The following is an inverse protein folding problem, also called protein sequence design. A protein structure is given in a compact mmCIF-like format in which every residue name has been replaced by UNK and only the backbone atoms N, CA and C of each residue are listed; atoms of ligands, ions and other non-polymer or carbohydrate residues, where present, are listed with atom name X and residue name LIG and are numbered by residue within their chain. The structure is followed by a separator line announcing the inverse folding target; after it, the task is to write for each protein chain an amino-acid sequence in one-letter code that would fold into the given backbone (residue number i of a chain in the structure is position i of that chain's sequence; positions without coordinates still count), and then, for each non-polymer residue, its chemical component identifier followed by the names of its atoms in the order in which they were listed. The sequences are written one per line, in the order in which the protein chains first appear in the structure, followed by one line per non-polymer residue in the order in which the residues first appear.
data_IF_964699300697
#
_entry.id   IF_964699300697
#
_cell.length_a   1.000
_cell.length_b   1.000
_cell.length_c   1.000
_cell.angle_alpha   90.00
_cell.angle_beta   90.00
_cell.angle_gamma   90.00
#
_symmetry.space_group_name_H-M   'P 1'
#
loop_
_entity.id
_entity.type
_entity.pdbx_description
1 polymer ?
#
# COMPACT_ATOMS: atom_id res chain seq x y z
N UNK A 1 8.71 4.93 14.34
CA UNK A 1 8.39 4.64 13.09
C UNK A 1 7.57 5.24 12.55
N UNK A 2 7.84 6.02 11.53
CA UNK A 2 6.95 6.99 10.59
C UNK A 2 6.35 6.06 9.23
N UNK A 3 5.17 5.72 9.39
CA UNK A 3 4.64 5.03 8.55
C UNK A 3 3.88 6.14 7.55
N UNK A 4 3.82 5.76 5.99
CA UNK A 4 3.14 6.24 4.95
C UNK A 4 2.08 5.08 4.61
N UNK A 5 1.07 5.88 4.20
CA UNK A 5 0.15 5.04 4.16
C UNK A 5 -1.02 5.50 2.90
N UNK A 6 -1.08 4.70 2.24
CA UNK A 6 -1.96 5.41 0.64
C UNK A 6 -2.91 4.15 0.08
N UNK A 7 -3.97 4.57 -0.20
CA UNK A 7 -4.99 3.89 -1.13
C UNK A 7 -4.85 4.85 -3.08
N UNK A 8 -4.51 3.99 -3.55
CA UNK A 8 -4.80 4.32 -5.04
C UNK A 8 -5.63 3.81 -5.86
N UNK A 9 -6.56 4.62 -6.27
CA UNK A 9 -7.58 4.04 -7.60
C UNK A 9 -7.53 4.55 -8.99
N UNK A 10 -7.51 3.34 -9.78
CA UNK A 10 -6.69 3.37 -11.33
C UNK A 10 -7.97 2.51 -11.90
N UNK A 11 -7.86 3.49 -13.52
CA UNK A 11 -9.41 2.89 -13.84
C UNK A 11 -8.75 1.61 -14.89
N UNK A 12 -9.58 0.29 -14.87
CA UNK A 12 -9.00 -0.35 -15.85
C UNK A 12 -10.04 -1.06 -16.29
N UNK A 13 -10.62 -0.16 -17.91
CA UNK A 13 -11.60 -0.68 -18.75
C UNK A 13 -12.92 0.03 -17.96
N UNK A 14 -14.29 -0.60 -17.27
CA UNK A 14 -15.45 -0.11 -17.03
C UNK A 14 -15.10 -0.18 -15.38
N UNK A 15 -13.67 -1.10 -14.74
CA UNK A 15 -14.04 -1.40 -13.58
C UNK A 15 -12.59 -0.52 -12.83
N UNK A 16 -12.67 -0.44 -11.70
CA UNK A 16 -11.92 0.87 -11.07
C UNK A 16 -10.98 -0.62 -9.80
N UNK A 17 -9.86 -0.64 -10.36
CA UNK A 17 -9.10 -1.69 -9.04
C UNK A 17 -8.07 -0.50 -7.72
N UNK A 18 -8.44 -0.63 -6.79
CA UNK A 18 -7.90 -0.46 -5.20
C UNK A 18 -6.19 -0.92 -5.35
N UNK A 19 -5.29 0.14 -4.99
CA UNK A 19 -4.02 -0.76 -4.78
C UNK A 19 -3.52 -0.15 -2.87
N UNK A 20 -3.22 -0.67 -2.17
CA UNK A 20 -3.50 -0.46 -0.77
C UNK A 20 -2.01 -0.58 -0.49
N UNK A 21 -1.33 0.49 -0.23
CA UNK A 21 -0.10 0.34 -0.13
C UNK A 21 0.64 1.32 1.49
N UNK A 22 1.51 0.56 2.04
CA UNK A 22 2.34 1.17 3.40
C UNK A 22 3.58 0.84 3.18
N UNK A 23 4.25 2.19 3.36
CA UNK A 23 5.88 2.02 3.40
C UNK A 23 6.28 2.76 4.78
N UNK A 24 7.20 2.42 5.03
CA UNK A 24 7.86 2.65 6.16
C UNK A 24 9.58 3.20 5.56
N UNK A 25 9.05 4.80 6.20
CA UNK A 25 10.25 5.97 5.98
C UNK A 25 11.82 5.45 5.94
N UNK A 26 11.80 4.84 7.06
CA UNK A 26 13.23 4.24 7.69
C UNK A 26 13.87 3.18 6.92
N UNK A 27 12.91 2.84 6.33
CA UNK A 27 13.48 1.31 5.86
C UNK A 27 13.19 1.58 3.90
N UNK A 28 13.76 1.84 3.59
CA UNK A 28 13.85 2.54 2.11
C UNK A 28 13.15 1.12 0.93
N UNK A 29 12.63 1.38 0.15
CA UNK A 29 12.40 0.76 -0.67
C UNK A 29 10.55 0.15 0.03
N UNK A 30 10.75 0.16 1.35
CA UNK A 30 9.28 -1.27 1.87
C UNK A 30 8.10 -0.92 1.54
N UNK A 31 7.40 0.16 0.92
CA UNK A 31 6.58 -0.02 0.42
C UNK A 31 6.23 -1.18 -0.68
N UNK A 32 7.53 -1.35 -1.72
CA UNK A 32 6.92 -2.78 -2.17
C UNK A 32 6.40 -4.05 -1.37
N UNK A 33 6.39 -4.32 -0.12
CA UNK A 33 6.08 -5.39 0.46
C UNK A 33 4.73 -5.26 0.47
N UNK A 34 3.80 -4.35 0.26
CA UNK A 34 2.53 -4.09 0.26
C UNK A 34 1.95 -4.96 -1.35
N UNK A 35 2.82 -5.03 -2.01
CA UNK A 35 2.50 -6.13 -3.30
C UNK A 35 2.39 -7.44 -2.74
N UNK A 36 2.62 -7.99 -1.40
CA UNK A 36 2.61 -9.46 -0.89
C UNK A 36 0.75 -9.21 -0.58
N UNK A 37 0.26 -10.72 -0.64
CA UNK A 37 -1.19 -11.02 -0.58
C UNK A 37 -1.21 -11.14 1.38
N UNK A 38 -1.96 -10.70 1.86
CA UNK A 38 -1.92 -11.66 3.10
C UNK A 38 -2.12 -12.59 3.59
N UNK A 39 -2.00 -13.76 2.82
CA UNK A 39 -1.83 -14.79 2.85
C UNK A 39 -0.40 -15.34 2.99
N UNK A 40 0.22 -14.61 2.32
CA UNK A 40 2.17 -14.56 1.96
C UNK A 40 2.32 -13.62 2.86
N UNK A 41 2.33 -13.09 3.54
CA UNK A 41 2.21 -11.94 4.85
C UNK A 41 1.98 -12.86 6.26
N UNK A 42 1.00 -13.41 6.00
CA UNK A 42 0.63 -14.28 7.41
C UNK A 42 1.76 -15.37 7.42
N UNK A 43 2.38 -16.01 6.33
CA UNK A 43 3.36 -16.78 6.54
C UNK A 43 4.76 -16.46 6.57
N UNK A 44 4.84 -15.14 6.26
CA UNK A 44 6.29 -14.41 6.11
C UNK A 44 6.27 -13.95 7.81
N UNK A 45 5.53 -13.40 8.38
CA UNK A 45 5.95 -13.28 10.05
C UNK A 45 5.30 -14.62 10.78
N UNK A 46 4.91 -15.74 10.65
CA UNK A 46 5.45 -17.02 11.04
C UNK A 46 6.54 -17.40 10.62
N UNK A 47 7.24 -17.38 9.78
CA UNK A 47 8.58 -17.18 9.94
C UNK A 47 9.42 -16.36 10.50
N UNK A 48 9.20 -15.07 10.27
CA UNK A 48 10.00 -13.66 11.19
C UNK A 48 10.16 -14.55 12.88
N UNK A 49 8.67 -15.03 13.27
CA UNK A 49 9.06 -15.34 14.82
C UNK A 49 9.66 -16.22 15.15
N UNK A 50 9.89 -17.51 14.08
CA UNK A 50 10.66 -18.69 14.25
C UNK A 50 12.08 -18.37 14.25
N UNK A 51 12.78 -17.02 12.86
CA UNK A 51 14.38 -16.73 12.74
C UNK A 51 14.56 -15.82 14.41
N UNK A 52 13.59 -14.94 14.36
CA UNK A 52 14.29 -14.33 15.73
C UNK A 52 14.25 -15.49 17.27
N UNK A 53 13.48 -16.18 17.37
CA UNK A 53 13.50 -17.28 18.30
C UNK A 53 14.83 -18.32 18.36
N UNK A 54 15.05 -18.59 16.66
CA UNK A 54 16.14 -19.10 16.39
C UNK A 54 17.54 -18.67 15.29
N UNK A 55 18.32 -18.38 16.48
CA UNK A 55 19.89 -17.73 15.85
C UNK A 55 20.44 -18.33 14.86
N UNK A 56 19.99 -19.42 14.26
CA UNK A 56 20.73 -20.53 13.05
C UNK A 56 19.93 -20.28 12.03
N UNK A 57 18.30 -19.67 11.91
CA UNK A 57 17.54 -19.96 11.19
C UNK A 57 17.59 -18.87 10.17
N UNK A 58 17.80 -19.00 8.98
CA UNK A 58 17.70 -17.96 8.09
C UNK A 58 16.14 -18.25 7.19
N UNK A 59 16.04 -16.88 6.36
CA UNK A 59 14.87 -17.29 5.33
C UNK A 59 14.95 -16.12 4.51
N UNK A 60 14.76 -16.42 2.99
CA UNK A 60 14.95 -15.47 2.35
C UNK A 60 13.25 -15.24 1.57
N UNK A 61 13.09 -13.85 1.44
CA UNK A 61 11.30 -13.71 1.12
C UNK A 61 11.40 -12.31 0.31
N UNK A 62 10.33 -11.70 0.03
CA UNK A 62 9.69 -11.21 -0.86
C UNK A 62 9.30 -11.02 -1.98
N UNK A 63 8.92 -9.98 -3.27
CA UNK A 63 8.15 -9.78 -4.29
C UNK A 63 9.77 -9.39 -5.31
N UNK A 64 9.05 -9.71 -6.99
CA UNK A 64 10.15 -9.19 -7.58
C UNK A 64 10.66 -7.96 -7.37
N UNK A 65 10.10 -7.13 -7.36
CA UNK A 65 11.07 -5.33 -6.79
C UNK A 65 11.34 -5.48 -5.06
N UNK A 66 11.69 -6.25 -4.51
CA UNK A 66 12.35 -6.35 -3.69
C UNK A 66 12.16 -7.68 -2.49
N UNK A 67 13.52 -8.50 -2.37
CA UNK A 67 14.16 -9.73 -1.34
C UNK A 67 14.79 -8.85 -0.66
N UNK A 68 14.22 -9.87 0.65
CA UNK A 68 14.79 -9.65 1.92
C UNK A 68 15.27 -10.99 2.17
N UNK A 69 16.26 -10.81 2.57
CA UNK A 69 16.91 -12.02 3.25
C UNK A 69 17.46 -11.81 5.43
N UNK A 70 16.48 -12.36 5.63
CA UNK A 70 16.08 -12.07 7.20
C UNK A 70 17.10 -13.47 7.94
N UNK A 71 17.39 -13.07 8.94
CA UNK A 71 18.06 -13.47 9.85
C UNK A 71 18.29 -13.31 11.35
N UNK A 72 18.21 -13.59 12.58
CA UNK A 72 18.17 -13.48 13.48
C UNK A 72 18.81 -11.86 14.11
N UNK A 73 20.10 -11.08 13.82
CA UNK A 73 20.57 -10.09 13.66
C UNK A 73 19.52 -9.08 12.85
N UNK A 74 19.67 -9.83 12.09
CA UNK A 74 19.11 -8.29 10.78
C UNK A 74 18.07 -8.54 9.70
N UNK A 75 17.65 -8.00 8.60
CA UNK A 75 16.85 -8.07 7.80
C UNK A 75 17.51 -7.36 6.43
N UNK A 76 18.06 -7.49 5.86
CA UNK A 76 19.00 -7.31 4.03
C UNK A 76 17.73 -6.63 3.25
N UNK A 77 17.69 -5.90 3.03
CA UNK A 77 16.56 -5.36 1.29
C UNK A 77 17.41 -5.57 0.28
N UNK A 78 17.47 -6.38 -0.77
CA UNK A 78 18.20 -6.28 -2.01
C UNK A 78 16.66 -5.97 -3.08
N UNK A 79 16.96 -4.82 -3.99
CA UNK A 79 16.17 -4.37 -4.85
C UNK A 79 16.25 -4.91 -6.56
N UNK A 80 15.62 -4.78 -7.13
CA UNK A 80 15.87 -5.18 -8.51
C UNK A 80 16.89 -4.85 -9.63
N UNK A 81 17.92 -4.15 -9.12
CA UNK A 81 19.14 -3.84 -9.29
C UNK A 81 20.29 -4.55 -8.65
N UNK A 82 19.58 -5.31 -7.67
CA UNK A 82 20.60 -6.60 -7.10
C UNK A 82 21.33 -5.46 -5.57
N UNK A 83 20.96 -3.78 -5.49
CA UNK A 83 21.40 -3.49 -4.52
C UNK A 83 20.68 -3.61 -3.30
N UNK A 84 21.82 -4.07 -2.35
CA UNK A 84 21.52 -3.59 -1.24
C UNK A 84 20.95 -2.64 -0.27
N UNK A 85 20.12 -2.20 0.45
CA UNK A 85 19.41 -0.77 1.01
C UNK A 85 19.35 -0.80 2.40
N UNK A 86 19.08 -1.48 3.02
CA UNK A 86 18.83 -1.44 4.44
C UNK A 86 19.05 -3.00 5.25
N UNK A 87 20.28 -2.36 6.03
CA UNK A 87 20.31 -3.91 6.95
C UNK A 87 19.09 -3.33 8.75
N UNK A 88 18.45 -3.80 8.55
CA UNK A 88 16.78 -3.85 9.73
C UNK A 88 16.76 -4.39 10.71
N UNK A 89 16.71 -4.51 12.00
CA UNK A 89 16.44 -5.43 13.03
C UNK A 89 14.75 -6.67 12.88
N UNK A 90 15.14 -7.43 12.62
CA UNK A 90 13.95 -8.37 11.87
C UNK A 90 12.81 -8.22 12.85
N UNK A 91 12.96 -7.88 14.06
CA UNK A 91 11.40 -7.96 15.19
C UNK A 91 10.80 -6.08 14.28
N UNK A 92 11.48 -5.47 13.43
CA UNK A 92 10.83 -4.10 12.60
C UNK A 92 10.68 -4.61 11.61
N UNK A 93 10.69 -5.44 11.06
CA UNK A 93 10.10 -5.74 9.98
C UNK A 93 9.34 -6.53 9.95
N UNK A 94 9.22 -7.75 10.89
CA UNK A 94 7.96 -8.29 11.63
C UNK A 94 6.75 -7.45 12.16
N UNK A 95 6.98 -6.15 12.42
CA UNK A 95 6.05 -5.12 12.99
C UNK A 95 5.35 -4.37 11.93
N UNK A 96 6.26 -4.20 10.89
CA UNK A 96 5.51 -3.26 9.92
C UNK A 96 5.10 -4.60 9.22
N UNK A 97 5.12 -5.94 8.76
CA UNK A 97 4.22 -6.73 8.12
C UNK A 97 2.91 -7.07 8.66
N UNK A 98 3.05 -6.59 10.43
CA UNK A 98 1.78 -6.87 10.75
C UNK A 98 0.60 -5.46 10.55
N UNK A 99 1.64 -4.31 11.02
CA UNK A 99 1.24 -2.83 10.49
C UNK A 99 0.70 -2.83 8.72
N UNK A 100 1.17 -3.74 7.68
CA UNK A 100 0.92 -3.95 6.30
C UNK A 100 -0.24 -4.94 6.31
N UNK A 101 -0.25 -5.47 7.10
CA UNK A 101 -1.57 -6.58 7.08
C UNK A 101 -2.82 -6.50 7.80
N UNK A 102 -2.49 -5.46 8.31
CA UNK A 102 -3.66 -4.93 9.23
C UNK A 102 -4.15 -3.59 8.35
N UNK A 103 -3.68 -2.63 7.89
CA UNK A 103 -4.00 -2.26 6.86
C UNK A 103 -4.51 -2.70 5.60
N UNK A 104 -4.07 -3.82 4.97
CA UNK A 104 -4.53 -4.64 4.05
C UNK A 104 -6.50 -5.15 4.16
N UNK A 105 -6.40 -5.57 5.36
CA UNK A 105 -7.26 -6.16 6.03
C UNK A 105 -8.76 -4.99 6.38
N UNK A 106 -8.60 -4.14 6.73
CA UNK A 106 -8.96 -3.20 7.02
C UNK A 106 -9.71 -2.45 5.42
N UNK A 107 -8.82 -2.67 4.23
CA UNK A 107 -9.27 -1.85 3.03
C UNK A 107 -9.98 -3.00 1.80
N UNK A 108 -9.60 -4.50 2.25
CA UNK A 108 -10.42 -4.95 1.98
C UNK A 108 -11.47 -5.34 2.08
N UNK A 109 -12.41 -4.95 3.57
CA UNK A 109 -13.63 -4.42 3.82
C UNK A 109 -13.89 -3.51 2.80
N UNK A 110 -15.22 -3.74 1.81
CA UNK A 110 -15.72 -3.48 1.09
C UNK A 110 -16.15 -1.73 1.41
N UNK A 111 -16.62 -2.02 2.79
CA UNK A 111 -17.76 -0.60 3.17
C UNK A 111 -16.62 0.61 3.69
N UNK A 112 -15.48 0.13 4.35
CA UNK A 112 -14.76 0.87 4.44
C UNK A 112 -14.34 1.55 3.12
N UNK A 113 -13.36 0.37 2.46
CA UNK A 113 -13.03 1.32 1.03
C UNK A 113 -13.53 2.19 0.25
N UNK A 114 -15.23 2.05 -0.06
CA UNK A 114 -16.02 2.99 -0.80
C UNK A 114 -16.28 4.04 0.25
N UNK A 115 -16.07 3.46 1.56
CA UNK A 115 -16.42 4.64 2.39
C UNK A 115 -15.19 6.05 2.24
N UNK A 116 -14.02 5.55 2.58
CA UNK A 116 -12.70 6.65 2.04
C UNK A 116 -12.70 6.83 0.90
N UNK A 117 -13.10 5.81 -0.34
CA UNK A 117 -13.07 7.02 -1.51
C UNK A 117 -14.27 7.41 -1.89
N UNK A 118 -15.25 7.23 -1.77
CA UNK A 118 -16.18 8.29 -1.34
C UNK A 118 -16.12 9.90 -1.07
N UNK A 119 -15.34 9.65 0.35
CA UNK A 119 -15.12 10.64 0.47
C UNK A 119 -13.80 11.43 -0.09
N UNK A 120 -13.22 11.43 -0.38
CA UNK A 120 -11.90 11.52 -1.19
C UNK A 120 -12.57 12.30 -2.76
N UNK A 121 -13.28 11.22 -3.52
CA UNK A 121 -13.75 11.41 -4.89
C UNK A 121 -14.75 12.94 -4.70
N UNK A 122 -15.94 12.81 -3.40
CA UNK A 122 -16.29 13.97 -2.68
C UNK A 122 -15.68 15.20 -3.05
N UNK A 123 -14.44 15.23 -2.32
CA UNK A 123 -13.78 16.70 -1.86
C UNK A 123 -13.27 16.90 -3.03
N UNK A 124 -12.20 15.88 -4.09
CA UNK A 124 -11.71 16.21 -5.20
C UNK A 124 -12.65 16.67 -5.99
N UNK A 125 -13.84 16.12 -6.89
CA UNK A 125 -15.26 17.17 -7.49
C UNK A 125 -15.60 18.13 -7.22
N UNK A 126 -15.59 18.85 -6.18
CA UNK A 126 -15.78 20.02 -5.29
C UNK A 126 -14.78 21.04 -6.12
N UNK A 127 -13.39 20.67 -5.52
CA UNK A 127 -12.04 21.53 -6.38
C UNK A 127 -10.87 20.99 -6.72
N UNK A 128 -11.22 20.47 -8.39
CA UNK A 128 -10.25 19.39 -8.36
C UNK A 128 -9.10 20.29 -8.41
N UNK A 129 -9.13 21.44 -8.61
CA UNK A 129 -7.36 22.53 -9.44
C UNK A 129 -6.87 21.72 -7.98
N UNK A 130 -7.27 22.10 -6.68
CA UNK A 130 -6.54 22.21 -5.63
C UNK A 130 -6.06 20.51 -4.98
N UNK A 131 -6.56 19.77 -5.75
CA UNK A 131 -6.13 18.30 -5.73
C UNK A 131 -5.15 17.52 -6.73
N UNK A 132 -5.01 18.89 -7.80
CA UNK A 132 -3.75 17.99 -8.97
C UNK A 132 -2.68 17.38 -7.96
N UNK A 133 -2.07 16.80 -8.25
CA UNK A 133 -0.98 16.20 -7.77
C UNK A 133 0.50 17.35 -8.35
N UNK A 134 0.10 17.31 -9.72
CA UNK A 134 0.85 18.58 -10.65
C UNK A 134 -0.12 19.13 -11.10
N UNK A 135 0.57 20.78 -11.10
CA UNK A 135 -0.04 22.02 -12.08
C UNK A 135 -0.60 21.25 -13.24
N UNK A 136 0.42 20.44 -13.70
CA UNK A 136 0.07 19.90 -15.08
C UNK A 136 -0.69 18.34 -15.50
N UNK A 137 -1.00 17.61 -13.91
CA UNK A 137 -1.27 16.27 -13.95
C UNK A 137 -3.01 16.84 -14.33
N UNK A 138 -3.11 16.01 -15.65
CA UNK A 138 -4.72 15.85 -16.08
C UNK A 138 -5.63 15.34 -15.48
N UNK A 139 -4.88 13.77 -14.98
CA UNK A 139 -5.52 13.06 -14.66
C UNK A 139 -5.77 12.36 -13.17
N UNK A 140 -4.41 12.93 -12.64
CA UNK A 140 -4.05 12.19 -11.14
C UNK A 140 -4.78 13.58 -10.19
N UNK A 141 -5.37 12.82 -9.19
CA UNK A 141 -5.73 14.13 -7.98
C UNK A 141 -5.32 13.26 -6.86
N UNK A 142 -5.17 14.11 -5.77
CA UNK A 142 -4.61 13.31 -4.30
C UNK A 142 -5.10 13.87 -3.45
N UNK A 143 -5.20 13.61 -1.83
CA UNK A 143 -6.33 13.89 -0.77
C UNK A 143 -5.59 13.09 0.25
N UNK A 144 -5.30 14.04 1.36
CA UNK A 144 -5.52 13.36 2.81
C UNK A 144 -6.41 12.95 3.53
N UNK A 145 -6.74 11.80 3.60
CA UNK A 145 -7.90 12.04 5.11
C UNK A 145 -7.64 10.86 6.10
N UNK A 146 -7.60 10.84 7.55
CA UNK A 146 -7.05 9.96 8.61
C UNK A 146 -6.07 9.39 8.07
N UNK A 147 -4.95 10.39 7.92
CA UNK A 147 -3.07 10.09 7.68
C UNK A 147 -3.09 9.32 6.20
N UNK A 148 -4.70 9.10 5.89
CA UNK A 148 -3.97 8.14 4.44
C UNK A 148 -3.75 8.84 3.11
N UNK A 149 -2.66 8.90 2.40
CA UNK A 149 -3.00 9.51 1.16
C UNK A 149 -3.71 8.63 0.41
N UNK A 150 -4.81 9.16 -0.47
CA UNK A 150 -5.47 9.03 -1.65
C UNK A 150 -5.34 9.59 -2.42
N UNK A 151 -4.94 8.53 -3.80
CA UNK A 151 -4.56 8.85 -5.51
C UNK A 151 -5.87 8.51 -6.01
N UNK A 152 -6.50 9.23 -6.79
CA UNK A 152 -7.62 8.99 -7.73
C UNK A 152 -7.07 9.30 -9.24
N UNK A 153 -7.11 7.77 -10.05
CA UNK A 153 -6.84 8.27 -11.10
C UNK A 153 -8.22 8.47 -11.88
N UNK A 154 -8.10 10.15 -12.62
CA UNK A 154 -9.92 10.35 -12.50
C UNK A 154 -10.03 11.29 -14.35
N UNK A 155 -10.90 10.88 -15.05
CA UNK A 155 -10.92 11.64 -16.27
C UNK A 155 -12.07 12.43 -16.44
N UNK A 156 -12.17 13.36 -17.48
CA UNK A 156 -13.33 14.42 -17.06
C UNK A 156 -14.66 13.53 -17.20
N UNK A 157 -14.69 12.93 -17.41
CA UNK A 157 -16.42 12.31 -17.25
C UNK A 157 -16.54 11.80 -16.07
N UNK A 158 -15.48 11.01 -15.11
CA UNK A 158 -15.58 10.65 -13.49
C UNK A 158 -16.20 11.81 -13.18
N UNK A 159 -15.73 13.02 -13.54
CA UNK A 159 -16.45 14.18 -12.58
C UNK A 159 -18.31 14.54 -12.41
N UNK A 160 -18.56 14.28 -14.01
CA UNK A 160 -20.53 13.89 -13.74
C UNK A 160 -21.20 12.41 -12.71
N UNK A 161 -20.39 11.63 -12.58
CA UNK A 161 -21.00 10.98 -11.29
C UNK A 161 -21.32 11.21 -10.24
N UNK A 162 -22.15 11.12 -9.42
CA UNK A 162 -22.45 10.70 -7.94
C UNK A 162 -21.08 10.29 -7.47
N UNK A 163 -20.51 10.54 -5.89
CA UNK A 163 -19.70 9.37 -5.39
C UNK A 163 -20.24 8.01 -5.42
N UNK A 164 -21.58 7.97 -5.45
CA UNK A 164 -22.37 6.58 -5.54
C UNK A 164 -22.13 6.06 -6.22
N UNK A 165 -22.37 6.45 -7.76
CA UNK A 165 -21.96 5.27 -8.86
C UNK A 165 -20.63 5.42 -8.88
N UNK A 166 -18.98 6.35 -8.51
CA UNK A 166 -18.03 6.50 -8.57
C UNK A 166 -17.59 4.98 -7.87
N UNK A 167 -18.04 5.06 -6.80
CA UNK A 167 -17.87 3.62 -5.81
C UNK A 167 -18.12 2.46 -6.08
N UNK A 168 -19.00 3.02 -6.97
CA UNK A 168 -20.10 1.45 -7.50
C UNK A 168 -18.78 0.73 -9.06
N UNK A 169 -18.33 1.23 -9.31
CA UNK A 169 -17.13 0.91 -10.15
C UNK A 169 -15.68 0.72 -9.42
N UNK A 170 -15.73 0.45 -8.04
CA UNK A 170 -14.54 -0.06 -7.37
C UNK A 170 -14.52 -2.10 -7.61
N UNK A 171 -13.93 -2.49 -8.27
CA UNK A 171 -13.68 -3.79 -7.99
C UNK A 171 -12.84 -4.59 -6.94
N UNK A 172 -13.75 -5.25 -6.19
CA UNK A 172 -14.14 -5.37 -4.68
C UNK A 172 -13.30 -6.81 -4.83
N UNK A 173 -12.65 -7.80 -5.57
CA UNK A 173 -12.12 -9.12 -6.06
C UNK A 173 -10.89 -8.82 -5.73
N UNK A 174 -10.29 -8.77 -4.33
CA UNK A 174 -9.09 -9.16 -3.50
C UNK A 174 -8.23 -9.75 -3.89
#
# INVERSE_FOLDING_TARGET
MIISKSISISKKYITRSANISLGYQEVPNSGCLSELSVNSITKIINDLNQVITQSNRVITWGVDRCMVDSDHEGSLFTNINGIETADIATNVIRDLLIEIKNFKLQYEDVDNLKNIIGQAFSAIKLNPNNHKISSNSIYHYTITINNINIILVLEVNDFTLSSNEYVNQLNTNF
#
